data_IF_166478136194
#
_entry.id   IF_166478136194
#
_cell.length_a   1.000
_cell.length_b   1.000
_cell.length_c   1.000
_cell.angle_alpha   90.00
_cell.angle_beta   90.00
_cell.angle_gamma   90.00
#
_symmetry.space_group_name_H-M   'P 1'
#
loop_
_entity.id
_entity.type
_entity.pdbx_description
1 polymer ?
#
# COMPACT_ATOMS: atom_id res chain seq x y z
N UNK A 1 -31.88 0.67 18.65
CA UNK A 1 -31.05 0.52 17.64
C UNK A 1 -31.08 2.00 16.61
N UNK A 2 -29.67 2.46 16.61
CA UNK A 2 -30.09 3.93 15.52
C UNK A 2 -29.74 3.78 14.42
N UNK A 3 -30.55 4.30 13.35
CA UNK A 3 -30.37 4.06 12.34
C UNK A 3 -29.14 4.72 11.70
N UNK A 4 -28.12 4.10 10.85
CA UNK A 4 -26.89 3.99 10.19
C UNK A 4 -26.63 4.06 8.98
N UNK A 5 -26.53 5.02 8.25
CA UNK A 5 -25.67 4.28 6.86
C UNK A 5 -24.21 4.53 6.35
N UNK A 6 -23.91 3.06 6.26
CA UNK A 6 -22.13 2.99 5.99
C UNK A 6 -21.94 2.65 4.72
N UNK A 7 -21.41 3.51 3.90
CA UNK A 7 -20.41 3.12 2.63
C UNK A 7 -19.40 3.13 2.92
N UNK A 8 -18.53 2.12 2.24
CA UNK A 8 -16.72 2.10 2.44
C UNK A 8 -16.57 1.17 1.32
N UNK A 9 -16.04 2.35 0.05
CA UNK A 9 -15.37 2.11 -1.21
C UNK A 9 -14.39 1.01 -0.84
N UNK A 10 -13.84 0.77 0.12
CA UNK A 10 -12.64 -0.22 0.54
C UNK A 10 -13.26 -1.49 -0.02
N UNK A 11 -12.21 -2.13 -1.20
CA UNK A 11 -11.94 -3.63 -1.90
C UNK A 11 -11.20 -4.54 -0.50
N UNK A 12 -12.07 -5.70 -0.38
CA UNK A 12 -11.08 -6.61 0.38
C UNK A 12 -11.02 -7.91 -0.52
N UNK A 13 -10.56 -8.04 -0.53
CA UNK A 13 -9.29 -9.73 -0.79
C UNK A 13 -9.10 -10.05 0.04
N UNK A 14 -9.29 -11.27 0.45
CA UNK A 14 -9.06 -12.41 1.83
C UNK A 14 -9.18 -14.11 0.90
N UNK A 15 -8.28 -14.27 1.42
CA UNK A 15 -8.24 -15.93 1.54
C UNK A 15 -6.79 -16.22 1.07
N UNK A 16 -6.33 -17.80 0.58
CA UNK A 16 -5.22 -18.23 0.54
C UNK A 16 -5.23 -18.07 -1.59
N UNK A 17 -4.15 -17.53 -1.91
CA UNK A 17 -4.10 -17.10 -3.06
C UNK A 17 -4.34 -15.92 -3.53
N UNK A 18 -5.38 -14.74 -2.96
CA UNK A 18 -5.77 -13.66 -3.00
C UNK A 18 -4.23 -12.29 -3.57
N UNK A 19 -3.07 -12.78 -3.06
CA UNK A 19 -1.88 -11.95 -3.72
C UNK A 19 -2.09 -12.07 -5.14
N UNK A 20 -2.44 -13.48 -5.92
CA UNK A 20 -2.55 -13.47 -7.20
C UNK A 20 -3.58 -12.37 -7.60
N UNK A 21 -4.76 -12.35 -7.97
CA UNK A 21 -5.76 -11.28 -8.04
C UNK A 21 -5.36 -9.72 -8.02
N UNK A 22 -3.92 -9.45 -7.26
CA UNK A 22 -3.09 -7.93 -6.93
C UNK A 22 -3.14 -7.37 -8.24
N UNK A 23 -2.71 -8.09 -9.67
CA UNK A 23 -3.07 -7.40 -10.93
C UNK A 23 -3.77 -6.95 -11.69
N UNK A 24 -5.16 -7.73 -11.43
CA UNK A 24 -6.16 -7.13 -11.71
C UNK A 24 -7.20 -5.98 -10.94
N UNK A 25 -6.17 -5.13 -10.11
CA UNK A 25 -6.23 -4.49 -9.19
C UNK A 25 -5.73 -2.62 -8.80
N UNK A 26 -5.10 -3.07 -10.39
CA UNK A 26 -4.05 -2.14 -10.43
C UNK A 26 -4.21 -1.65 -11.95
N UNK A 27 -4.06 -0.31 -12.44
CA UNK A 27 -4.15 -0.13 -14.02
C UNK A 27 -2.97 -0.84 -14.71
N UNK A 28 -2.75 -1.29 -15.89
CA UNK A 28 -1.67 -1.66 -16.52
C UNK A 28 -0.40 -0.75 -17.43
N UNK A 29 -1.11 0.26 -17.36
CA UNK A 29 0.14 1.96 -16.99
C UNK A 29 0.69 2.06 -15.73
N UNK A 30 0.21 1.57 -14.99
CA UNK A 30 0.45 2.59 -13.64
C UNK A 30 1.95 1.93 -13.52
N UNK A 31 2.48 3.16 -12.95
CA UNK A 31 3.77 2.98 -12.19
C UNK A 31 4.08 2.57 -11.05
N UNK A 32 4.18 1.38 -10.53
CA UNK A 32 4.10 0.56 -9.12
C UNK A 32 5.63 1.45 -8.15
N UNK A 33 5.17 1.39 -7.02
CA UNK A 33 6.24 1.90 -5.97
C UNK A 33 5.44 0.94 -4.71
N UNK A 34 6.33 -0.21 -4.64
CA UNK A 34 6.12 -1.36 -3.48
C UNK A 34 7.51 -0.59 -2.49
N UNK A 35 6.26 -0.14 -1.28
CA UNK A 35 6.86 -0.16 0.08
C UNK A 35 6.64 -0.83 1.22
N UNK A 36 7.74 -0.93 1.58
CA UNK A 36 7.66 -2.71 3.10
C UNK A 36 8.62 -1.96 4.03
N UNK A 37 8.63 -2.62 4.80
CA UNK A 37 9.74 -2.51 6.12
C UNK A 37 10.60 -3.13 6.14
N UNK A 38 11.13 -3.91 7.48
CA UNK A 38 12.90 -3.87 7.48
C UNK A 38 12.93 -5.40 7.23
N UNK A 39 12.42 -5.89 6.93
CA UNK A 39 12.60 -7.50 6.33
C UNK A 39 11.76 -8.93 6.65
N UNK A 40 10.72 -8.78 7.29
CA UNK A 40 9.92 -9.75 7.43
C UNK A 40 8.99 -10.41 6.41
N UNK A 41 8.74 -8.87 5.23
CA UNK A 41 7.99 -9.13 4.10
C UNK A 41 8.91 -10.33 3.10
N UNK A 42 10.12 -10.30 3.30
CA UNK A 42 11.31 -10.83 2.16
C UNK A 42 11.51 -12.33 2.85
N UNK A 43 11.62 -12.43 3.93
CA UNK A 43 11.70 -13.77 4.97
C UNK A 43 10.22 -14.78 4.78
N UNK A 44 9.11 -14.22 5.02
CA UNK A 44 7.84 -14.80 4.76
C UNK A 44 7.40 -14.46 3.06
N UNK A 45 8.28 -14.54 2.33
CA UNK A 45 8.55 -14.64 0.63
C UNK A 45 6.98 -14.06 0.16
N UNK A 46 6.31 -13.20 0.85
CA UNK A 46 5.55 -12.53 0.31
C UNK A 46 5.55 -11.33 -0.71
N UNK A 47 7.02 -10.49 -0.38
CA UNK A 47 7.53 -9.58 -1.22
C UNK A 47 7.84 -10.39 -3.02
N UNK A 48 8.00 -11.78 -2.51
CA UNK A 48 8.47 -12.39 -3.98
C UNK A 48 7.01 -12.53 -4.79
N UNK A 49 5.71 -13.31 -4.25
CA UNK A 49 4.97 -13.82 -4.36
C UNK A 49 4.56 -12.66 -4.69
N UNK A 50 4.09 -11.30 -4.36
CA UNK A 50 3.62 -9.75 -4.63
C UNK A 50 4.40 -9.13 -6.12
N UNK A 51 5.89 -9.61 -6.07
CA UNK A 51 6.19 -9.49 -7.82
C UNK A 51 6.20 -10.07 -8.69
N UNK A 52 5.96 -11.36 -8.42
CA UNK A 52 5.54 -12.00 -9.09
C UNK A 52 4.31 -12.24 -9.89
N UNK A 53 3.02 -11.50 -9.28
CA UNK A 53 2.26 -11.22 -9.28
C UNK A 53 2.21 -10.16 -10.17
N UNK A 54 2.96 -8.51 -9.96
CA UNK A 54 3.08 -7.93 -10.71
C UNK A 54 4.20 -7.86 -11.84
N UNK A 55 4.44 -8.76 -12.20
CA UNK A 55 5.65 -9.55 -13.58
C UNK A 55 5.49 -8.56 -14.61
N UNK A 56 5.76 -8.03 -15.52
CA UNK A 56 5.49 -7.39 -16.22
C UNK A 56 5.15 -5.74 -16.61
N UNK A 57 4.80 -5.62 -15.21
CA UNK A 57 4.52 -4.04 -14.61
C UNK A 57 5.48 -2.95 -14.64
N UNK A 58 5.41 -2.05 -14.54
CA UNK A 58 6.80 -1.18 -14.30
C UNK A 58 6.95 -0.70 -12.54
N UNK A 59 7.54 -1.78 -12.10
CA UNK A 59 7.40 -1.73 -10.54
C UNK A 59 8.83 -1.25 -10.11
N UNK A 60 9.09 -0.46 -8.80
CA UNK A 60 9.92 -0.09 -8.25
C UNK A 60 9.93 -0.65 -6.87
N UNK A 61 11.02 -0.75 -5.64
CA UNK A 61 10.86 -0.71 -4.45
C UNK A 61 11.43 0.12 -3.49
N UNK A 62 10.67 0.25 -2.27
CA UNK A 62 11.26 1.42 -1.46
C UNK A 62 10.95 0.51 -0.33
N UNK A 63 11.92 -0.16 0.39
CA UNK A 63 11.78 -0.66 1.98
C UNK A 63 12.37 -0.32 3.23
N UNK A 64 12.67 -0.35 3.86
CA UNK A 64 13.70 -0.20 5.32
C UNK A 64 12.49 0.66 6.08
N UNK A 65 10.96 1.15 5.70
CA UNK A 65 10.32 1.45 6.54
C UNK A 65 10.26 1.08 8.10
N UNK A 66 10.85 1.58 9.32
CA UNK A 66 11.00 0.87 10.56
C UNK A 66 9.58 1.06 10.88
N UNK A 67 9.55 0.47 12.20
CA UNK A 67 8.60 0.79 13.52
C UNK A 67 8.59 2.23 13.77
N UNK A 68 7.51 2.77 13.61
CA UNK A 68 7.58 4.25 13.64
C UNK A 68 8.47 4.81 13.12
N UNK A 69 7.93 5.30 11.59
CA UNK A 69 8.72 5.45 10.67
C UNK A 69 9.42 6.97 10.57
N UNK A 70 10.93 7.59 10.88
CA UNK A 70 11.13 8.47 10.73
C UNK A 70 11.01 9.50 9.70
N UNK A 71 10.67 10.70 10.09
CA UNK A 71 9.81 11.79 8.68
C UNK A 71 11.16 11.72 8.01
N UNK A 72 12.48 11.23 7.95
CA UNK A 72 13.44 11.61 6.83
C UNK A 72 13.30 10.43 5.64
N UNK A 73 13.28 8.77 6.16
CA UNK A 73 12.53 8.10 5.82
C UNK A 73 11.60 8.29 5.05
N UNK A 74 10.42 8.78 5.16
CA UNK A 74 9.26 9.31 4.45
C UNK A 74 9.36 10.27 3.13
N UNK A 75 9.83 11.14 3.83
CA UNK A 75 10.63 12.25 2.72
C UNK A 75 11.54 11.68 1.50
N UNK A 76 12.44 11.13 2.03
CA UNK A 76 12.93 10.25 0.93
C UNK A 76 12.02 9.26 -0.20
N UNK A 77 11.18 8.63 0.25
CA UNK A 77 10.52 8.04 -0.20
C UNK A 77 9.29 9.03 -1.48
N UNK A 78 8.53 10.10 -0.56
CA UNK A 78 8.43 11.37 -1.51
C UNK A 78 8.90 11.78 -2.49
N UNK A 79 10.24 11.72 -2.50
CA UNK A 79 11.18 12.40 -3.89
C UNK A 79 10.92 11.54 -4.43
N UNK A 80 11.62 10.07 -4.05
CA UNK A 80 11.41 9.01 -4.95
C UNK A 80 9.66 8.97 -6.31
N UNK A 81 9.21 9.07 -5.32
CA UNK A 81 7.75 8.99 -6.29
C UNK A 81 7.68 9.99 -6.90
N UNK A 82 7.71 11.23 -6.53
CA UNK A 82 7.95 12.65 -7.40
C UNK A 82 8.69 12.54 -8.76
N UNK A 83 10.41 11.72 -8.49
CA UNK A 83 11.11 11.52 -9.27
C UNK A 83 10.88 10.96 -10.61
N UNK A 84 10.40 9.56 -9.84
CA UNK A 84 9.92 8.33 -11.39
C UNK A 84 8.52 9.12 -11.24
N UNK A 85 8.10 9.83 -10.96
CA UNK A 85 6.67 10.11 -11.34
C UNK A 85 5.60 8.92 -10.99
N UNK A 86 5.79 7.94 -10.18
CA UNK A 86 4.79 7.01 -9.64
C UNK A 86 3.21 7.32 -9.69
N UNK A 87 2.63 6.29 -10.19
CA UNK A 87 1.29 6.69 -10.13
C UNK A 87 0.79 5.55 -9.10
N UNK A 88 0.69 4.77 -8.66
CA UNK A 88 0.14 3.71 -7.81
C UNK A 88 1.31 3.57 -6.64
N UNK A 89 0.93 3.43 -5.34
CA UNK A 89 1.37 2.78 -3.96
C UNK A 89 0.86 1.84 -3.75
N UNK A 90 1.85 0.84 -3.20
CA UNK A 90 1.74 -0.61 -2.64
C UNK A 90 2.31 -0.92 -1.62
N UNK A 91 1.88 -0.51 -0.40
CA UNK A 91 1.92 -0.77 0.90
C UNK A 91 1.74 -2.32 1.43
N UNK A 92 3.36 -3.40 1.46
CA UNK A 92 3.60 -4.24 1.72
C UNK A 92 3.71 -4.59 3.10
N UNK A 93 2.97 -4.71 4.20
CA UNK A 93 3.19 -5.02 5.74
C UNK A 93 2.42 -4.58 6.42
N UNK A 94 3.12 -4.45 7.91
CA UNK A 94 1.74 -4.04 8.85
C UNK A 94 1.80 -2.47 8.90
N UNK A 95 0.84 -2.22 9.92
CA UNK A 95 0.71 -0.41 10.48
C UNK A 95 1.42 0.54 10.11
N UNK A 96 2.83 0.20 10.45
CA UNK A 96 3.82 1.41 10.47
C UNK A 96 3.95 1.30 8.51
N UNK A 97 4.06 0.38 8.00
CA UNK A 97 4.48 0.55 6.47
C UNK A 97 3.08 1.26 5.57
N UNK A 98 2.00 1.01 6.21
CA UNK A 98 0.98 1.40 6.06
C UNK A 98 0.26 3.09 6.13
N UNK A 99 0.82 3.42 7.33
CA UNK A 99 0.64 4.63 7.70
C UNK A 99 1.82 5.54 7.27
N UNK A 100 3.05 4.86 7.25
CA UNK A 100 4.54 5.87 6.75
C UNK A 100 3.84 5.70 4.99
N UNK A 101 3.21 4.75 4.15
CA UNK A 101 2.52 5.14 2.56
C UNK A 101 1.72 5.85 2.06
N UNK A 102 0.65 6.05 3.25
CA UNK A 102 -0.31 7.25 3.33
C UNK A 102 0.32 8.71 4.12
N UNK A 103 1.48 8.99 4.82
CA UNK A 103 1.88 9.96 4.62
C UNK A 103 2.76 10.88 3.28
N UNK A 104 3.71 9.37 2.76
CA UNK A 104 3.85 9.53 1.44
C UNK A 104 2.93 9.92 0.13
N UNK A 105 2.02 9.40 0.19
CA UNK A 105 0.92 9.81 -0.43
C UNK A 105 0.57 11.41 -0.46
N UNK A 106 0.17 11.64 0.80
CA UNK A 106 -0.41 13.35 1.17
C UNK A 106 0.70 14.20 1.06
N UNK A 107 1.73 13.74 1.31
CA UNK A 107 2.98 15.00 1.02
C UNK A 107 2.92 14.98 -1.09
N UNK A 108 2.86 13.83 -1.14
CA UNK A 108 3.11 13.70 -2.46
C UNK A 108 2.20 14.76 -3.12
N UNK A 109 1.01 14.37 -3.00
CA UNK A 109 -0.44 15.32 -3.21
C UNK A 109 -0.22 17.08 -2.93
N UNK A 110 0.07 17.24 -2.03
CA UNK A 110 -0.02 18.69 -1.55
C UNK A 110 0.84 19.85 -2.45
N UNK A 111 1.77 19.95 -3.52
CA UNK A 111 1.91 20.73 -4.58
C UNK A 111 0.45 20.80 -5.82
N UNK A 112 -0.06 21.72 -5.54
CA UNK A 112 -0.90 22.26 -6.54
C UNK A 112 -0.62 22.40 -7.97
N UNK A 113 0.49 22.04 -8.26
CA UNK A 113 1.11 22.48 -9.86
C UNK A 113 0.48 21.48 -11.09
N UNK A 114 0.64 20.25 -10.54
CA UNK A 114 0.61 18.66 -11.66
C UNK A 114 -0.99 18.19 -11.36
N UNK A 115 -1.89 17.79 -12.25
CA UNK A 115 -3.09 16.68 -12.44
C UNK A 115 -2.47 15.55 -11.71
N UNK A 116 -2.54 15.26 -10.13
CA UNK A 116 -1.90 14.29 -9.57
C UNK A 116 -2.74 13.05 -10.14
N UNK A 117 -1.68 12.07 -10.63
CA UNK A 117 -2.07 10.62 -10.75
C UNK A 117 -2.92 10.24 -9.39
N UNK A 118 -4.08 9.41 -9.80
CA UNK A 118 -4.86 8.77 -8.55
C UNK A 118 -3.98 7.67 -7.92
N UNK A 119 -3.61 8.41 -6.61
CA UNK A 119 -2.13 7.09 -6.04
C UNK A 119 -3.07 6.59 -5.62
N UNK A 120 -3.15 4.93 -5.34
CA UNK A 120 -4.18 3.86 -4.30
C UNK A 120 -3.25 3.26 -3.56
N UNK A 121 -3.75 3.31 -2.53
CA UNK A 121 -2.70 2.43 -1.05
C UNK A 121 -3.26 1.40 -1.48
N UNK A 122 -2.82 0.19 -1.44
CA UNK A 122 -3.26 -1.27 -1.60
C UNK A 122 -2.34 -2.13 0.08
N UNK A 123 -3.61 -2.13 1.11
CA UNK A 123 -2.62 -3.06 2.34
C UNK A 123 -2.58 -4.47 1.83
N UNK A 124 -1.73 -4.95 2.31
CA UNK A 124 -1.67 -6.30 2.76
C UNK A 124 -1.40 -6.64 4.01
N UNK A 125 -2.04 -7.42 4.30
CA UNK A 125 -1.65 -8.08 5.60
C UNK A 125 -1.48 -9.73 6.11
N UNK A 126 -0.24 -9.58 6.70
CA UNK A 126 0.41 -11.13 7.37
C UNK A 126 -1.16 -11.50 7.89
N UNK A 127 -0.93 -12.81 8.48
CA UNK A 127 -1.85 -13.54 9.20
C UNK A 127 -0.61 -13.99 10.98
N UNK A 128 -1.03 -12.64 11.70
CA UNK A 128 -0.77 -13.06 12.90
C UNK A 128 -1.43 -13.81 13.25
N UNK A 129 -1.40 -14.86 14.13
CA UNK A 129 -2.32 -15.56 14.77
C UNK A 129 -2.86 -14.65 16.10
N UNK A 130 -3.66 -13.83 15.48
CA UNK A 130 -4.80 -13.08 16.96
C UNK A 130 -5.23 -11.85 16.02
N UNK A 131 -7.00 -12.05 15.90
CA UNK A 131 -7.29 -11.54 14.96
C UNK A 131 -7.17 -10.09 15.53
N UNK A 132 -6.36 -8.76 14.91
CA UNK A 132 -6.62 -7.72 15.86
C UNK A 132 -8.04 -6.86 15.76
N UNK A 133 -8.34 -6.17 16.45
CA UNK A 133 -9.80 -5.58 16.66
C UNK A 133 -9.47 -4.20 15.65
N UNK A 134 -10.10 -4.42 14.88
CA UNK A 134 -10.44 -3.23 13.97
C UNK A 134 -10.41 -1.69 14.20
N UNK A 135 -9.39 -1.37 13.75
CA UNK A 135 -9.82 0.82 13.83
C UNK A 135 -10.77 0.82 13.38
N UNK A 136 -11.99 1.51 13.19
CA UNK A 136 -12.61 1.95 12.26
C UNK A 136 -11.73 3.14 11.79
N UNK A 137 -11.85 3.80 10.76
CA UNK A 137 -11.13 4.88 10.23
C UNK A 137 -11.11 5.07 8.85
N UNK A 138 -12.12 5.81 8.53
CA UNK A 138 -13.32 6.48 7.28
C UNK A 138 -12.27 6.93 6.42
N UNK A 139 -11.68 6.54 5.41
CA UNK A 139 -11.09 7.39 4.40
C UNK A 139 -10.97 6.07 3.28
N UNK A 140 -11.42 6.68 1.67
CA UNK A 140 -11.38 6.77 0.41
C UNK A 140 -10.88 5.57 -0.11
N UNK A 141 -11.34 4.68 -1.08
CA UNK A 141 -10.28 4.01 -1.70
C UNK A 141 -8.59 3.05 -1.12
N UNK A 142 -8.98 1.89 -0.56
CA UNK A 142 -8.07 1.17 0.27
C UNK A 142 -8.26 0.10 0.04
N UNK A 143 -7.59 -1.00 -1.02
CA UNK A 143 -7.50 -2.44 -1.20
C UNK A 143 -6.97 -2.98 -0.16
N UNK A 144 -7.54 -3.88 0.70
CA UNK A 144 -6.64 -5.16 1.72
C UNK A 144 -6.76 -6.71 0.97
N UNK A 145 -5.49 -6.89 0.92
CA UNK A 145 -5.32 -8.39 0.79
C UNK A 145 -4.73 -9.44 1.79
N UNK A 146 -5.24 -9.83 2.26
CA UNK A 146 -4.89 -11.11 2.68
C UNK A 146 -4.37 -12.29 2.17
N UNK A 147 -3.44 -13.15 2.67
CA UNK A 147 -2.63 -14.10 1.98
C UNK A 147 -3.49 -15.31 2.47
#
# INVERSE_FOLDING_TARGET
MNNFNLHTPTRILFGKGAIAGLREQIPHDARVLITYGGGSVKKTGVLDQVLDALKGMDVLEFGGIEPNPAYETLMNAVKLVREQKVTFLLAVGGGSVLDGTKLVRNRTCTNEIHPHPHIKVLRSFFKSDRLPRLPLVPHKNYLRISP
#
